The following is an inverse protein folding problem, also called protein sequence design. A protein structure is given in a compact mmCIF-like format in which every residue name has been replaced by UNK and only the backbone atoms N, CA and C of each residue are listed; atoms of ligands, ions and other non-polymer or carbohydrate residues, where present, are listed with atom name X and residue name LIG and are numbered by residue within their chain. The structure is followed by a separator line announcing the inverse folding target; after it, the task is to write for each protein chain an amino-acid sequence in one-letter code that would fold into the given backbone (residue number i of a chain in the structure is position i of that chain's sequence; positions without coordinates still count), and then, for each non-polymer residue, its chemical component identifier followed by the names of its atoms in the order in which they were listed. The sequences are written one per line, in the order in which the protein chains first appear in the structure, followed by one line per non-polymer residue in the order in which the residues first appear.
data_IF_587475872749
#
_entry.id   IF_587475872749
#
_cell.length_a   1.000
_cell.length_b   1.000
_cell.length_c   1.000
_cell.angle_alpha   90.00
_cell.angle_beta   90.00
_cell.angle_gamma   90.00
#
_symmetry.space_group_name_H-M   'P 1'
#
loop_
_entity.id
_entity.type
_entity.pdbx_description
1 polymer ?
#
# COMPACT_ATOMS: atom_id res chain seq x y z
N UNK A 1 -35.37 -28.31 -11.28
CA UNK A 1 -35.65 -26.67 -11.78
C UNK A 1 -35.19 -25.75 -10.67
N UNK A 2 -34.23 -26.11 -9.77
CA UNK A 2 -33.79 -25.04 -8.61
C UNK A 2 -32.79 -24.55 -8.36
N UNK A 3 -32.19 -25.15 -8.61
CA UNK A 3 -30.39 -25.30 -8.96
C UNK A 3 -29.64 -23.80 -9.56
N UNK A 4 -30.36 -23.51 -10.72
CA UNK A 4 -29.88 -22.70 -11.50
C UNK A 4 -30.08 -21.12 -11.16
N UNK A 5 -30.67 -20.81 -10.33
CA UNK A 5 -30.86 -19.54 -9.43
C UNK A 5 -29.64 -19.20 -8.51
N UNK A 6 -29.00 -20.14 -7.66
CA UNK A 6 -27.66 -19.23 -6.80
C UNK A 6 -26.53 -19.09 -8.11
N UNK A 7 -26.85 -19.63 -9.31
CA UNK A 7 -25.96 -19.33 -9.77
C UNK A 7 -26.09 -17.78 -10.61
N UNK A 8 -26.77 -17.10 -10.56
CA UNK A 8 -27.47 -15.71 -11.11
C UNK A 8 -27.29 -14.78 -9.92
N UNK A 9 -27.12 -15.16 -8.61
CA UNK A 9 -26.18 -14.00 -7.69
C UNK A 9 -24.99 -13.94 -7.23
N UNK A 10 -24.05 -15.18 -8.45
CA UNK A 10 -22.68 -15.17 -8.04
C UNK A 10 -22.09 -14.41 -9.40
N UNK A 11 -23.31 -13.56 -10.25
CA UNK A 11 -22.35 -13.01 -11.05
C UNK A 11 -22.86 -11.77 -11.10
N UNK A 12 -23.54 -10.94 -10.49
CA UNK A 12 -23.44 -10.07 -9.86
C UNK A 12 -22.84 -9.02 -8.83
N UNK A 13 -22.10 -10.04 -8.06
CA UNK A 13 -20.92 -9.57 -7.22
C UNK A 13 -20.10 -9.48 -8.01
N UNK A 14 -19.69 -10.12 -9.12
CA UNK A 14 -18.25 -9.64 -10.06
C UNK A 14 -17.84 -8.30 -10.07
N UNK A 15 -18.55 -7.35 -10.53
CA UNK A 15 -18.19 -6.40 -10.90
C UNK A 15 -17.65 -5.41 -9.71
N UNK A 16 -18.11 -5.61 -8.35
CA UNK A 16 -17.77 -5.27 -7.32
C UNK A 16 -16.76 -5.62 -6.17
N UNK A 17 -15.78 -6.81 -6.81
CA UNK A 17 -14.91 -7.14 -6.01
C UNK A 17 -13.74 -6.84 -6.83
N UNK A 18 -13.90 -6.66 -8.24
CA UNK A 18 -12.99 -6.14 -9.33
C UNK A 18 -12.69 -4.66 -9.15
N UNK A 19 -13.70 -4.05 -8.58
CA UNK A 19 -13.06 -2.26 -8.10
C UNK A 19 -12.57 -2.54 -7.01
N UNK A 20 -12.55 -3.27 -5.80
CA UNK A 20 -11.75 -2.85 -5.05
C UNK A 20 -10.52 -3.58 -4.90
N UNK A 21 -9.99 -4.71 -5.85
CA UNK A 21 -8.74 -5.40 -6.09
C UNK A 21 -7.99 -3.82 -6.96
N UNK A 22 -9.02 -3.20 -7.47
CA UNK A 22 -8.18 -1.79 -8.81
C UNK A 22 -7.27 -1.25 -7.29
N UNK A 23 -8.85 -0.66 -5.91
CA UNK A 23 -8.36 0.07 -5.41
C UNK A 23 -7.00 -0.34 -4.61
N UNK A 24 -6.65 -1.71 -3.94
CA UNK A 24 -6.10 -2.00 -3.35
C UNK A 24 -4.41 -1.94 -3.87
N UNK A 25 -4.54 -1.99 -4.98
CA UNK A 25 -2.96 -1.96 -6.02
C UNK A 25 -3.00 -0.93 -6.27
N UNK A 26 -4.02 0.00 -6.11
CA UNK A 26 -3.41 1.93 -6.43
C UNK A 26 -2.86 2.22 -5.09
N UNK A 27 -3.17 2.01 -3.77
CA UNK A 27 -2.96 2.21 -2.53
C UNK A 27 -1.09 1.63 -2.24
N UNK A 28 -1.20 0.47 -2.75
CA UNK A 28 0.38 -0.24 -2.59
C UNK A 28 1.17 0.03 -3.67
N UNK A 29 0.62 1.06 -4.76
CA UNK A 29 1.50 1.58 -5.62
C UNK A 29 2.06 2.85 -4.78
N UNK A 30 1.31 3.77 -4.01
CA UNK A 30 1.64 4.97 -3.05
C UNK A 30 2.49 4.65 -2.10
N UNK A 31 2.63 3.25 -1.48
CA UNK A 31 3.02 3.16 -0.18
C UNK A 31 4.77 3.13 -1.04
N UNK A 32 5.29 2.03 -2.09
CA UNK A 32 6.16 1.79 -2.76
C UNK A 32 6.92 3.07 -3.50
N UNK A 33 6.13 4.00 -4.22
CA UNK A 33 6.31 5.19 -4.47
C UNK A 33 7.17 6.11 -3.64
N UNK A 34 6.17 5.93 -2.27
CA UNK A 34 6.78 6.71 -0.85
C UNK A 34 8.29 6.22 -0.98
N UNK A 35 8.33 5.05 -0.70
CA UNK A 35 9.92 4.56 -0.13
C UNK A 35 10.63 4.62 -1.70
N UNK A 36 10.81 4.81 -2.48
CA UNK A 36 11.43 4.92 -3.70
C UNK A 36 11.73 6.43 -3.53
N UNK A 37 11.21 7.49 -3.17
CA UNK A 37 11.36 8.49 -3.60
C UNK A 37 11.96 9.04 -2.36
N UNK A 38 11.50 8.24 -0.97
CA UNK A 38 12.56 8.73 -0.02
C UNK A 38 13.73 7.93 0.02
N UNK A 39 14.07 7.37 -0.69
CA UNK A 39 15.67 6.58 -1.21
C UNK A 39 16.19 7.70 -1.90
N UNK A 40 15.45 8.13 -2.76
CA UNK A 40 16.00 9.11 -3.95
C UNK A 40 16.58 10.53 -3.11
N UNK A 41 15.55 10.49 -2.30
CA UNK A 41 15.96 12.10 -1.86
C UNK A 41 16.90 11.79 -0.45
N UNK A 42 17.34 10.91 -0.17
CA UNK A 42 18.21 10.17 0.72
C UNK A 42 19.58 10.46 -0.23
N UNK A 43 19.71 9.93 -0.94
CA UNK A 43 20.90 9.97 -2.35
C UNK A 43 20.90 11.34 -2.86
N UNK A 44 20.19 12.42 -3.42
CA UNK A 44 20.28 13.51 -3.42
C UNK A 44 20.39 14.66 -2.17
N UNK A 45 20.34 14.25 -1.17
CA UNK A 45 20.75 14.76 -0.56
C UNK A 45 22.17 14.83 0.07
N UNK A 46 22.59 13.69 -0.22
CA UNK A 46 24.36 13.52 0.17
C UNK A 46 24.84 13.61 -0.96
N UNK A 47 24.56 13.60 -2.74
CA UNK A 47 25.01 13.73 -3.40
C UNK A 47 25.17 15.36 -3.26
N UNK A 48 24.55 16.40 -2.54
CA UNK A 48 24.47 17.72 -1.70
C UNK A 48 23.81 18.84 -2.74
N UNK A 49 22.69 17.72 -3.43
CA UNK A 49 21.73 18.63 -4.67
C UNK A 49 20.38 18.54 -3.39
N UNK A 50 20.33 19.29 -2.41
CA UNK A 50 19.46 19.12 -1.80
C UNK A 50 18.23 19.85 -2.32
N UNK A 51 18.56 21.34 -3.49
CA UNK A 51 17.20 21.03 -3.74
C UNK A 51 15.74 19.98 -4.55
N UNK A 52 16.61 18.96 -4.93
CA UNK A 52 16.06 17.85 -5.96
C UNK A 52 15.93 16.93 -4.34
N UNK A 53 16.65 16.76 -3.34
CA UNK A 53 16.26 15.85 -2.65
C UNK A 53 14.83 16.42 -1.61
N UNK A 54 14.82 17.96 -1.69
CA UNK A 54 13.26 18.20 -0.93
C UNK A 54 12.50 17.96 -1.82
N UNK A 55 12.71 17.97 -3.49
CA UNK A 55 11.56 17.74 -4.58
C UNK A 55 10.93 16.70 -4.10
N UNK A 56 11.80 15.75 -4.45
CA UNK A 56 11.43 14.16 -3.95
C UNK A 56 11.05 14.21 -2.50
N UNK A 57 11.42 13.90 -1.44
CA UNK A 57 10.67 14.37 -0.23
C UNK A 57 9.41 14.82 -0.28
N UNK A 58 9.05 16.08 -0.66
CA UNK A 58 7.81 16.94 -1.24
C UNK A 58 6.73 15.71 -2.01
N UNK A 59 7.27 15.01 -3.27
CA UNK A 59 6.63 14.42 -3.98
C UNK A 59 6.06 13.25 -3.01
N UNK A 60 6.91 12.63 -1.87
CA UNK A 60 6.44 11.28 -1.14
C UNK A 60 5.50 11.91 -0.42
N UNK A 61 5.25 12.93 0.16
CA UNK A 61 4.38 13.81 0.69
C UNK A 61 3.21 13.90 -0.22
N UNK A 62 3.08 14.85 -0.92
CA UNK A 62 2.11 15.47 -1.60
C UNK A 62 1.37 14.15 -2.39
N UNK A 63 1.92 14.06 -3.85
CA UNK A 63 1.99 13.17 -5.06
C UNK A 63 1.55 11.50 -4.06
N UNK A 64 1.73 11.24 -2.90
CA UNK A 64 1.61 10.01 -2.45
C UNK A 64 0.92 9.87 -1.18
N UNK A 65 1.54 10.16 -0.27
CA UNK A 65 0.83 10.21 0.83
C UNK A 65 -0.11 10.66 1.06
N UNK A 66 -0.21 12.06 0.70
CA UNK A 66 -1.77 12.32 0.55
C UNK A 66 -3.27 11.23 0.59
N UNK A 67 -3.04 10.40 -0.70
CA UNK A 67 -3.78 9.46 -1.10
C UNK A 67 -4.23 8.78 -0.11
N UNK A 68 -3.10 8.04 0.98
CA UNK A 68 -2.65 7.63 2.24
C UNK A 68 -3.39 8.10 3.65
N UNK A 69 -3.89 8.93 3.59
CA UNK A 69 -4.23 9.96 4.99
C UNK A 69 -5.70 9.13 5.34
N UNK A 70 -6.69 9.34 4.77
CA UNK A 70 -7.68 8.98 4.95
C UNK A 70 -8.32 7.34 5.49
N UNK A 71 -7.47 6.54 4.88
CA UNK A 71 -7.30 4.84 4.71
C UNK A 71 -6.66 4.66 6.13
N UNK A 72 -5.38 5.37 6.44
CA UNK A 72 -4.27 5.64 7.90
C UNK A 72 -5.10 6.35 9.16
N UNK A 73 -6.14 7.72 8.97
CA UNK A 73 -6.38 7.78 9.84
C UNK A 73 -7.82 7.05 10.56
N UNK A 74 -8.58 6.47 9.35
CA UNK A 74 -9.38 5.31 9.79
C UNK A 74 -9.03 4.54 10.32
N UNK A 75 -7.49 4.14 10.62
CA UNK A 75 -7.55 2.93 11.77
C UNK A 75 -6.05 3.17 12.82
N UNK A 76 -5.75 4.51 12.66
CA UNK A 76 -4.91 5.24 13.59
C UNK A 76 -4.67 6.60 13.09
N UNK A 77 -5.26 7.06 13.65
CA UNK A 77 -5.19 8.64 13.25
C UNK A 77 -4.31 9.49 14.13
N UNK A 78 -3.13 8.67 15.42
CA UNK A 78 -2.38 9.39 15.78
C UNK A 78 -0.85 8.86 15.08
N UNK A 79 -0.54 8.01 13.73
CA UNK A 79 0.19 7.51 13.27
C UNK A 79 -0.08 8.41 12.12
N UNK A 80 -1.04 8.67 11.48
CA UNK A 80 -1.66 9.25 10.70
C UNK A 80 -0.73 11.14 10.83
N UNK A 81 -1.37 11.48 11.99
CA UNK A 81 -0.45 12.90 12.39
C UNK A 81 0.50 12.86 12.12
N UNK A 82 1.02 11.93 12.69
CA UNK A 82 2.94 11.31 12.76
C UNK A 82 3.18 12.01 11.79
N UNK A 83 2.66 10.65 10.68
CA UNK A 83 3.81 10.21 9.11
C UNK A 83 3.14 12.19 8.31
N UNK A 84 2.18 12.45 8.66
CA UNK A 84 1.88 13.87 7.88
C UNK A 84 3.05 15.13 8.78
N UNK A 85 2.90 15.19 9.63
CA UNK A 85 3.87 16.09 10.35
C UNK A 85 5.67 15.67 9.95
N UNK A 86 5.85 14.47 10.07
CA UNK A 86 7.51 14.35 9.20
C UNK A 86 7.76 14.56 8.22
N UNK A 87 6.82 13.66 6.68
CA UNK A 87 7.22 13.77 5.74
C UNK A 87 6.80 15.61 5.67
N UNK A 88 6.10 16.46 6.09
CA UNK A 88 5.07 17.54 5.35
C UNK A 88 6.62 18.92 6.22
N UNK A 89 6.89 18.67 7.22
CA UNK A 89 7.28 19.78 8.16
C UNK A 89 8.48 19.06 8.77
N UNK A 90 9.17 18.38 9.02
CA UNK A 90 10.28 17.74 9.91
C UNK A 90 10.92 17.66 9.11
N UNK A 91 11.12 16.65 8.02
CA UNK A 91 12.10 16.11 7.06
C UNK A 91 12.27 17.78 6.13
N UNK A 92 11.18 18.25 5.95
CA UNK A 92 11.27 19.49 4.97
C UNK A 92 12.14 20.36 5.61
N UNK A 93 11.99 20.85 6.51
CA UNK A 93 12.89 21.29 7.94
C UNK A 93 13.92 21.05 7.95
N UNK A 94 14.59 20.22 7.88
CA UNK A 94 15.99 19.85 7.94
C UNK A 94 16.83 19.67 7.40
N UNK A 95 16.31 19.49 5.55
CA UNK A 95 16.62 19.88 4.61
C UNK A 95 17.01 21.09 4.50
N UNK A 96 16.02 22.39 4.63
CA UNK A 96 15.90 23.53 4.60
C UNK A 96 16.81 24.34 5.05
N UNK A 97 17.36 23.66 6.18
CA UNK A 97 18.60 24.31 6.92
C UNK A 97 19.70 23.29 6.98
N UNK A 98 19.95 22.77 5.81
CA UNK A 98 20.93 21.96 5.64
C UNK A 98 21.45 21.24 7.03
N UNK A 99 20.92 20.48 7.43
CA UNK A 99 21.34 19.56 8.47
C UNK A 99 22.32 18.73 8.50
N UNK A 100 22.88 18.17 9.24
CA UNK A 100 24.11 16.87 9.11
C UNK A 100 23.10 15.80 8.40
N UNK A 101 23.85 15.25 6.99
CA UNK A 101 23.36 13.87 6.42
C UNK A 101 22.72 12.99 7.23
N UNK A 102 23.31 12.59 8.13
CA UNK A 102 22.78 11.67 9.70
C UNK A 102 21.79 11.58 10.27
N UNK A 103 21.46 13.23 10.57
CA UNK A 103 19.95 13.61 10.97
C UNK A 103 18.91 13.10 9.94
N UNK A 104 18.89 13.80 8.55
CA UNK A 104 18.21 13.42 7.58
C UNK A 104 17.88 12.31 7.25
N UNK A 105 19.16 11.29 7.20
CA UNK A 105 18.60 10.05 6.63
C UNK A 105 18.21 9.01 8.09
N UNK A 106 18.46 9.73 9.36
CA UNK A 106 18.12 9.22 10.36
C UNK A 106 16.17 9.61 10.32
N UNK A 107 15.81 10.70 10.25
CA UNK A 107 14.23 10.96 9.80
C UNK A 107 14.02 10.48 8.57
N UNK A 108 14.69 9.81 7.65
CA UNK A 108 13.76 8.99 6.39
C UNK A 108 13.36 7.87 7.44
N UNK A 109 14.89 7.03 7.62
CA UNK A 109 14.43 5.64 8.32
C UNK A 109 13.26 5.88 9.21
N UNK A 110 13.12 6.76 9.86
CA UNK A 110 12.11 6.80 10.66
C UNK A 110 10.85 7.09 10.38
N UNK A 111 10.60 7.40 9.45
CA UNK A 111 9.42 7.58 8.17
C UNK A 111 9.55 6.36 6.94
N UNK A 112 10.57 5.79 6.71
CA UNK A 112 10.14 4.24 6.11
C UNK A 112 9.90 3.03 7.27
N UNK A 113 9.92 3.05 8.61
CA UNK A 113 9.67 2.28 9.68
C UNK A 113 8.08 2.61 9.78
N UNK A 114 7.51 3.79 10.16
CA UNK A 114 6.52 3.96 10.05
C UNK A 114 5.25 3.52 8.60
N UNK A 115 6.13 3.82 7.68
CA UNK A 115 5.54 3.38 6.53
C UNK A 115 4.77 2.02 6.33
N UNK A 116 6.00 0.99 7.06
CA UNK A 116 5.75 -0.56 7.28
C UNK A 116 4.70 -0.59 8.28
N UNK A 117 4.25 0.70 9.42
CA UNK A 117 3.09 0.18 9.79
C UNK A 117 1.68 0.62 9.12
N UNK A 118 2.33 0.91 8.17
CA UNK A 118 0.48 1.38 7.73
C UNK A 118 0.33 0.83 6.52
N UNK A 119 1.20 -0.86 6.25
CA UNK A 119 0.70 -1.49 5.26
C UNK A 119 0.54 -3.06 5.98
N UNK A 120 0.65 -2.73 7.34
CA UNK A 120 -0.01 -4.17 8.42
C UNK A 120 -1.34 -3.34 8.86
N UNK A 121 -1.74 -1.66 8.74
CA UNK A 121 -2.91 -1.80 9.70
C UNK A 121 -3.93 -1.50 8.60
N UNK A 122 -3.88 -1.32 7.34
CA UNK A 122 -4.84 -0.81 6.55
C UNK A 122 -5.04 -2.33 5.92
N UNK A 123 -6.60 -2.54 6.22
CA UNK A 123 -7.18 -4.23 5.45
C UNK A 123 -7.00 -4.19 3.97
N UNK A 124 -7.30 -3.04 3.19
CA UNK A 124 -7.39 -3.43 1.79
C UNK A 124 -5.65 -4.13 1.44
N UNK A 125 -4.90 -3.57 2.21
CA UNK A 125 -3.56 -4.53 2.03
C UNK A 125 -3.74 -6.06 1.88
N UNK A 126 -4.62 -6.30 2.84
CA UNK A 126 -4.69 -7.64 2.78
C UNK A 126 -5.47 -8.67 2.80
N UNK A 127 -6.73 -7.96 2.53
CA UNK A 127 -7.48 -8.43 0.87
C UNK A 127 -6.98 -8.84 -0.11
N UNK A 128 -6.03 -8.47 -0.70
CA UNK A 128 -5.41 -9.15 -2.05
C UNK A 128 -4.83 -10.19 -1.40
N UNK A 129 -4.03 -10.60 -0.31
CA UNK A 129 -3.82 -12.20 -0.29
C UNK A 129 -4.56 -12.69 0.42
N UNK A 130 -5.90 -12.91 0.61
CA UNK A 130 -6.95 -13.61 0.63
C UNK A 130 -7.74 -13.60 -0.59
N UNK A 131 -8.04 -12.91 -1.35
CA UNK A 131 -8.31 -12.97 -2.33
C UNK A 131 -7.71 -13.68 -3.52
N UNK A 132 -6.61 -14.00 -3.90
CA UNK A 132 -5.39 -14.72 -4.33
C UNK A 132 -6.01 -16.32 -3.92
N UNK A 133 -5.58 -16.14 -2.62
CA UNK A 133 -5.40 -17.69 -2.28
C UNK A 133 -7.22 -18.72 -2.31
N UNK A 134 -7.85 -17.35 -2.33
CA UNK A 134 -9.62 -17.88 -2.57
C UNK A 134 -9.75 -18.10 -3.77
N UNK A 135 -9.22 -17.64 -4.74
CA UNK A 135 -9.43 -18.05 -6.36
C UNK A 135 -8.29 -18.86 -6.91
N UNK A 136 -7.11 -18.97 -6.20
CA UNK A 136 -6.35 -20.16 -6.34
C UNK A 136 -7.08 -21.73 -5.81
N UNK A 137 -7.48 -21.47 -4.44
CA UNK A 137 -8.41 -22.71 -4.12
C UNK A 137 -9.74 -23.14 -4.78
N UNK A 138 -10.70 -22.30 -4.85
CA UNK A 138 -11.62 -23.15 -5.26
C UNK A 138 -11.68 -23.82 -6.85
N UNK A 139 -10.71 -23.26 -7.87
CA UNK A 139 -10.49 -24.34 -8.75
C UNK A 139 -10.02 -25.36 -8.39
N UNK A 140 -8.82 -25.75 -7.86
CA UNK A 140 -8.47 -26.84 -7.22
C UNK A 140 -9.30 -27.87 -6.38
N UNK A 141 -9.97 -27.06 -5.85
CA UNK A 141 -11.26 -28.14 -4.93
C UNK A 141 -11.89 -28.61 -5.96
N UNK A 142 -12.32 -27.64 -7.06
CA UNK A 142 -13.37 -28.55 -8.28
C UNK A 142 -12.58 -29.25 -9.50
N UNK A 143 -11.55 -28.96 -9.45
CA UNK A 143 -10.50 -30.05 -10.33
C UNK A 143 -10.58 -31.37 -9.46
N UNK A 144 -10.36 -31.53 -8.50
CA UNK A 144 -10.01 -32.67 -7.01
C UNK A 144 -11.42 -33.15 -7.25
N UNK A 145 -12.23 -32.96 -7.25
CA UNK A 145 -14.02 -33.40 -6.97
C UNK A 145 -14.33 -33.89 -8.52
N UNK A 146 -13.90 -32.98 -9.44
CA UNK A 146 -14.06 -33.86 -11.27
C UNK A 146 -13.28 -34.94 -11.29
N UNK A 147 -12.15 -35.44 -10.71
CA UNK A 147 -11.45 -36.44 -11.03
C UNK A 147 -11.55 -37.10 -10.24
N UNK A 148 -12.59 -37.21 -8.83
CA UNK A 148 -12.97 -38.51 -7.39
C UNK A 148 -14.27 -38.87 -7.98
N UNK A 149 -14.88 -38.46 -9.29
CA UNK A 149 -15.87 -38.70 -9.53
C UNK A 149 -16.31 -39.76 -11.05
N UNK A 150 -14.77 -39.32 -11.48
CA UNK A 150 -14.69 -39.97 -12.64
C UNK A 150 -13.90 -41.60 -12.68
N UNK A 151 -13.60 -41.94 -11.00
CA UNK A 151 -12.81 -42.80 -10.50
C UNK A 151 -14.10 -43.69 -9.66
N UNK A 152 -15.14 -44.11 -10.46
CA UNK A 152 -15.98 -44.99 -10.10
C UNK A 152 -16.33 -46.42 -11.13
N UNK A 153 -15.87 -47.44 -10.69
CA UNK A 153 -15.80 -48.61 -11.69
C UNK A 153 -16.51 -49.87 -10.24
#
# INVERSE_FOLDING_TARGET
MKLFIIFLFLFALLPLHVSVVFADEVLLQYVDNIRELLEQSRIKYAEGDVEEAKRLAMKAYIDNYEYLEDPVEDQNEELNDELEIMLREELQALMRQNAPLEQVEEKIDAILERITIVETIVPEFNSLVSLVLITAIIPVILLSKMRSSVIRY
#
